data_IF_672924973842
#
_entry.id   IF_672924973842
#
_cell.length_a   1.000
_cell.length_b   1.000
_cell.length_c   1.000
_cell.angle_alpha   90.00
_cell.angle_beta   90.00
_cell.angle_gamma   90.00
#
_symmetry.space_group_name_H-M   'P 1'
#
loop_
_entity.id
_entity.type
_entity.pdbx_description
1 polymer ?
#
# COMPACT_ATOMS: atom_id res chain seq x y z
N UNK A 1 37.45 54.90 19.79
CA UNK A 1 36.15 54.78 19.68
C UNK A 1 35.93 53.45 19.37
N UNK A 2 35.19 52.37 20.69
CA UNK A 2 34.83 51.70 21.11
C UNK A 2 33.22 51.15 20.92
N UNK A 3 32.17 50.94 19.98
CA UNK A 3 30.96 50.40 19.92
C UNK A 3 30.71 48.78 20.14
N UNK A 4 30.41 48.61 21.94
CA UNK A 4 29.70 47.61 21.70
C UNK A 4 28.09 47.47 22.85
N UNK A 5 27.09 47.42 21.26
CA UNK A 5 25.70 47.36 21.72
C UNK A 5 25.81 45.89 22.66
N UNK A 6 25.36 45.45 23.62
CA UNK A 6 24.51 44.70 23.74
C UNK A 6 23.33 44.16 23.36
N UNK A 7 23.18 43.28 22.17
CA UNK A 7 21.61 42.80 22.01
C UNK A 7 20.69 42.00 23.30
N UNK A 8 19.69 42.62 23.22
CA UNK A 8 18.82 41.73 24.66
C UNK A 8 18.26 40.25 24.19
N UNK A 9 18.95 39.03 24.55
CA UNK A 9 17.82 38.12 24.54
C UNK A 9 16.70 38.12 24.81
N UNK A 10 15.96 38.03 23.61
CA UNK A 10 14.45 37.15 24.04
C UNK A 10 14.05 36.14 23.58
N UNK A 11 14.32 35.27 24.54
CA UNK A 11 13.69 33.90 24.71
C UNK A 11 11.70 33.73 24.57
N UNK A 12 12.02 33.38 23.21
CA UNK A 12 10.00 33.58 22.90
C UNK A 12 9.76 32.33 23.71
N UNK A 13 8.80 32.01 24.57
CA UNK A 13 8.73 31.12 25.06
C UNK A 13 7.07 29.89 24.61
N UNK A 14 7.59 29.13 23.68
CA UNK A 14 6.49 28.15 22.77
C UNK A 14 5.99 27.37 23.57
N UNK A 15 4.57 27.84 24.09
CA UNK A 15 3.59 27.27 24.43
C UNK A 15 2.86 26.13 24.07
N UNK A 16 3.44 24.72 23.98
CA UNK A 16 2.92 23.88 23.85
C UNK A 16 1.53 23.69 24.28
N UNK A 17 0.52 23.56 23.36
CA UNK A 17 -0.87 23.06 23.51
C UNK A 17 -0.75 21.53 23.67
N UNK A 18 -0.84 20.62 24.70
CA UNK A 18 -1.43 19.46 24.33
C UNK A 18 -2.13 18.97 23.50
N UNK A 19 -1.71 18.10 23.02
CA UNK A 19 -2.50 17.54 22.10
C UNK A 19 -3.84 16.70 22.88
N UNK A 20 -4.95 16.94 22.34
CA UNK A 20 -6.18 15.85 23.37
C UNK A 20 -5.91 14.60 22.44
N UNK A 21 -5.22 13.73 23.44
CA UNK A 21 -5.33 11.90 23.07
C UNK A 21 -6.87 11.59 22.75
N UNK A 22 -7.22 11.44 21.24
CA UNK A 22 -8.23 10.66 20.93
C UNK A 22 -8.40 9.65 21.70
N UNK A 23 -9.10 9.08 22.57
CA UNK A 23 -8.99 8.01 22.91
C UNK A 23 -9.55 6.54 22.02
N UNK A 24 -8.54 5.93 21.36
CA UNK A 24 -8.96 5.12 20.36
C UNK A 24 -9.79 3.76 21.68
N UNK A 25 -10.91 3.49 21.01
CA UNK A 25 -11.87 2.57 21.18
C UNK A 25 -10.89 1.12 20.96
N UNK A 26 -11.06 0.10 21.94
CA UNK A 26 -10.53 -1.26 22.02
C UNK A 26 -11.77 -1.95 21.08
N UNK A 27 -11.52 -2.63 19.65
CA UNK A 27 -12.21 -3.53 19.10
C UNK A 27 -12.15 -3.06 17.54
N UNK A 28 -11.73 -1.23 17.58
CA UNK A 28 -11.80 -1.59 15.57
C UNK A 28 -10.54 -2.18 15.04
N UNK A 29 -11.03 -3.58 14.70
CA UNK A 29 -10.19 -4.41 13.99
C UNK A 29 -10.32 -3.55 12.87
N UNK A 30 -9.10 -2.88 11.69
CA UNK A 30 -9.28 -2.56 10.77
C UNK A 30 -9.81 -3.07 9.36
N UNK A 31 -10.75 -3.21 9.19
CA UNK A 31 -11.08 -3.68 7.88
C UNK A 31 -10.42 -3.30 6.62
N UNK A 32 -9.53 -3.94 6.64
CA UNK A 32 -8.38 -3.79 4.97
C UNK A 32 -9.36 -3.79 4.10
N UNK A 33 -9.35 -2.88 3.21
CA UNK A 33 -10.15 -3.04 2.05
C UNK A 33 -9.65 -4.45 1.64
N UNK A 34 -10.63 -5.23 0.70
CA UNK A 34 -9.99 -6.57 0.53
C UNK A 34 -9.65 -6.08 -0.91
N UNK A 35 -9.20 -4.80 -1.45
CA UNK A 35 -7.86 -4.80 -2.09
C UNK A 35 -6.74 -4.44 -1.24
N UNK A 36 -6.64 -4.26 -0.42
CA UNK A 36 -5.33 -4.07 0.35
C UNK A 36 -5.25 -5.47 0.81
N UNK A 37 -5.44 -6.44 0.85
CA UNK A 37 -5.28 -7.64 1.37
C UNK A 37 -4.65 -8.55 0.10
N UNK A 38 -5.74 -8.36 -1.15
CA UNK A 38 -5.23 -9.20 -2.54
C UNK A 38 -4.02 -8.08 -3.11
N UNK A 39 -3.70 -7.07 -2.54
CA UNK A 39 -2.21 -6.16 -3.00
C UNK A 39 -1.15 -7.27 -2.14
N UNK A 40 -1.12 -7.07 -0.60
CA UNK A 40 -0.40 -7.95 0.02
C UNK A 40 0.00 -8.92 -0.31
N UNK A 41 -1.23 -10.71 -0.35
CA UNK A 41 -1.07 -11.51 -1.08
C UNK A 41 0.01 -11.48 -2.40
N UNK A 42 -0.34 -10.25 -3.13
CA UNK A 42 0.14 -10.57 -4.46
C UNK A 42 1.85 -10.27 -4.41
N UNK A 43 2.38 -9.13 -3.43
CA UNK A 43 3.61 -8.91 -3.30
C UNK A 43 4.00 -10.16 -2.49
N UNK A 44 3.27 -10.68 -1.57
CA UNK A 44 3.95 -11.90 -1.09
C UNK A 44 4.52 -12.84 -1.89
N UNK A 45 3.47 -13.44 -2.78
CA UNK A 45 3.68 -14.30 -3.42
C UNK A 45 4.62 -14.23 -4.57
N UNK A 46 4.98 -12.96 -5.19
CA UNK A 46 6.07 -12.40 -6.10
C UNK A 46 7.53 -12.41 -5.63
N UNK A 47 7.25 -12.32 -4.19
CA UNK A 47 8.43 -12.23 -3.50
C UNK A 47 8.44 -13.67 -3.38
N UNK A 48 7.83 -14.40 -2.68
CA UNK A 48 8.48 -16.10 -2.82
C UNK A 48 8.69 -16.89 -4.07
N UNK A 49 8.31 -16.08 -4.62
CA UNK A 49 8.24 -17.01 -6.23
C UNK A 49 9.86 -16.10 -6.70
N UNK A 50 10.79 -15.18 -5.96
CA UNK A 50 11.84 -14.60 -6.30
C UNK A 50 11.40 -13.51 -7.51
N UNK A 51 10.66 -13.12 -7.83
CA UNK A 51 10.36 -12.24 -8.80
C UNK A 51 10.59 -10.39 -9.17
N UNK A 52 10.37 -10.45 -7.43
CA UNK A 52 10.75 -8.88 -6.73
C UNK A 52 12.08 -9.36 -6.08
N UNK A 53 13.12 -8.02 -6.91
CA UNK A 53 14.48 -7.80 -5.98
C UNK A 53 14.72 -6.91 -5.22
N UNK A 54 13.39 -6.53 -4.51
CA UNK A 54 12.98 -5.43 -3.38
C UNK A 54 13.55 -3.87 -3.32
N UNK A 55 14.08 -4.10 -4.48
CA UNK A 55 14.48 -2.41 -4.98
C UNK A 55 13.91 -1.58 -5.86
N UNK A 56 13.13 -0.56 -5.46
CA UNK A 56 12.58 0.55 -6.78
C UNK A 56 13.92 1.04 -7.23
N UNK A 57 14.78 0.20 -8.03
CA UNK A 57 15.93 0.55 -8.55
C UNK A 57 15.97 1.62 -10.32
N UNK A 58 14.70 1.03 -10.69
CA UNK A 58 14.74 1.00 -11.59
C UNK A 58 13.42 2.43 -12.22
N UNK A 59 13.74 3.56 -13.05
CA UNK A 59 13.08 4.63 -12.98
C UNK A 59 11.97 4.37 -14.45
N UNK A 60 11.09 4.44 -14.51
CA UNK A 60 10.08 4.02 -15.91
C UNK A 60 9.15 5.28 -15.82
N UNK A 61 9.40 5.80 -17.56
CA UNK A 61 8.64 7.05 -17.45
C UNK A 61 7.64 6.39 -18.82
N UNK A 62 6.11 6.93 -18.19
CA UNK A 62 4.79 6.59 -19.47
C UNK A 62 4.00 7.72 -18.86
N UNK A 63 3.03 7.64 -19.92
CA UNK A 63 1.69 8.56 -20.11
C UNK A 63 0.68 8.01 -19.42
N UNK A 64 0.53 8.20 -18.22
CA UNK A 64 -1.22 7.56 -17.89
C UNK A 64 -2.35 8.50 -18.11
N UNK A 65 -3.32 7.99 -18.57
CA UNK A 65 -4.38 8.99 -18.44
C UNK A 65 -4.56 9.89 -17.12
N UNK A 66 -4.59 10.64 -16.64
CA UNK A 66 -4.87 10.94 -15.02
C UNK A 66 -6.02 10.62 -14.12
N UNK A 67 -7.38 10.49 -15.20
CA UNK A 67 -8.34 9.42 -14.63
C UNK A 67 -8.40 8.15 -14.35
N UNK A 68 -7.78 7.36 -15.31
CA UNK A 68 -7.72 5.72 -14.75
C UNK A 68 -6.75 5.69 -13.49
N UNK A 69 -5.31 6.92 -13.62
CA UNK A 69 -5.06 6.51 -12.44
C UNK A 69 -5.97 6.87 -10.87
N UNK A 70 -6.34 8.06 -11.20
CA UNK A 70 -7.31 7.99 -9.81
C UNK A 70 -8.26 6.87 -9.16
N UNK A 71 -9.13 6.32 -10.57
CA UNK A 71 -9.92 5.51 -10.34
C UNK A 71 -9.27 4.01 -10.34
N UNK A 72 -7.66 4.04 -10.46
CA UNK A 72 -6.77 3.05 -9.68
C UNK A 72 -7.01 3.08 -8.47
N UNK A 73 -5.98 4.30 -7.77
CA UNK A 73 -6.40 4.44 -6.76
C UNK A 73 -7.25 4.46 -5.83
N UNK A 74 -8.28 4.83 -6.20
CA UNK A 74 -9.84 4.60 -5.52
C UNK A 74 -9.75 3.47 -5.04
N UNK A 75 -10.41 2.24 -6.32
CA UNK A 75 -9.89 0.81 -5.87
C UNK A 75 -9.25 -0.17 -5.13
N UNK A 76 -7.73 0.76 -5.17
CA UNK A 76 -7.25 0.07 -4.38
C UNK A 76 -6.98 0.73 -2.79
N UNK A 77 -7.53 1.58 -2.82
CA UNK A 77 -8.15 2.68 -1.35
C UNK A 77 -6.03 2.87 -0.75
N UNK A 78 -5.68 3.36 -1.74
CA UNK A 78 -4.79 4.11 -2.26
C UNK A 78 -4.54 6.07 -2.27
N UNK A 79 -3.91 6.81 -1.42
CA UNK A 79 -4.11 8.14 -1.39
C UNK A 79 -3.48 8.51 -2.90
N UNK A 80 -4.13 9.35 -3.74
CA UNK A 80 -4.04 9.61 -5.10
C UNK A 80 -2.85 10.00 -5.37
N UNK A 81 -2.03 10.70 -4.56
CA UNK A 81 -0.69 11.11 -4.24
C UNK A 81 0.37 10.11 -4.35
N UNK A 82 -0.31 9.02 -4.09
CA UNK A 82 1.07 7.69 -4.23
C UNK A 82 0.98 6.94 -5.07
N UNK A 83 1.36 8.19 -6.31
CA UNK A 83 1.08 7.53 -7.51
C UNK A 83 2.04 5.78 -7.81
N UNK A 84 2.97 5.79 -7.30
CA UNK A 84 4.51 4.85 -7.23
C UNK A 84 3.75 3.69 -6.96
N UNK A 85 2.99 3.82 -5.51
CA UNK A 85 2.21 2.93 -5.20
C UNK A 85 1.12 2.47 -5.51
N UNK A 86 0.23 2.88 -6.44
CA UNK A 86 -1.07 2.54 -7.20
C UNK A 86 -0.15 1.52 -8.47
N UNK A 87 0.85 2.27 -9.14
CA UNK A 87 1.60 1.44 -10.23
C UNK A 87 1.90 0.05 -10.10
N UNK A 88 2.60 0.17 -8.83
CA UNK A 88 3.21 -0.66 -7.93
C UNK A 88 2.09 -2.28 -7.90
N UNK A 89 1.21 -1.26 -7.27
CA UNK A 89 0.03 -2.55 -6.51
C UNK A 89 -0.69 -2.85 -7.95
N UNK A 90 -0.82 -2.52 -8.76
CA UNK A 90 -1.41 -2.73 -10.17
C UNK A 90 -0.81 -3.75 -10.85
N UNK A 91 0.16 -3.69 -11.12
CA UNK A 91 1.61 -4.68 -11.62
C UNK A 91 1.80 -5.85 -11.05
N UNK A 92 1.51 -5.52 -9.43
CA UNK A 92 1.97 -5.92 -8.61
C UNK A 92 0.49 -7.47 -8.85
N UNK A 93 -0.56 -7.21 -8.94
CA UNK A 93 -1.88 -7.80 -9.27
C UNK A 93 -1.76 -8.40 -10.34
N UNK A 94 -1.40 -7.66 -11.51
CA UNK A 94 -1.48 -8.43 -12.87
C UNK A 94 -0.46 -9.16 -13.09
N UNK A 95 0.72 -9.57 -12.28
CA UNK A 95 1.60 -10.24 -12.28
C UNK A 95 1.73 -11.31 -11.60
N UNK A 96 0.62 -11.27 -10.45
CA UNK A 96 0.56 -12.30 -9.54
C UNK A 96 -0.33 -13.76 -10.19
N UNK A 97 0.13 -14.78 -9.78
CA UNK A 97 -0.31 -15.99 -10.63
C UNK A 97 -1.84 -15.94 -9.84
N UNK A 98 -2.50 -16.56 -11.02
CA UNK A 98 -4.34 -16.46 -10.82
C UNK A 98 -4.53 -17.06 -9.30
N UNK A 99 -4.96 -17.25 -8.46
CA UNK A 99 -4.96 -17.57 -7.30
C UNK A 99 -6.20 -19.27 -7.58
N UNK A 100 -6.94 -19.62 -8.33
CA UNK A 100 -7.70 -20.72 -8.68
C UNK A 100 -7.08 -20.89 -9.76
N UNK A 101 -6.11 -20.68 -10.57
CA UNK A 101 -5.50 -21.23 -11.82
C UNK A 101 -4.57 -22.13 -10.92
N UNK A 102 -3.94 -21.61 -9.97
CA UNK A 102 -3.26 -22.52 -9.17
C UNK A 102 -3.15 -22.97 -8.28
N UNK A 103 -4.31 -22.92 -7.44
CA UNK A 103 -5.71 -24.28 -6.50
C UNK A 103 -6.14 -25.19 -7.58
N UNK A 104 -6.55 -24.73 -8.54
CA UNK A 104 -7.06 -25.99 -9.68
C UNK A 104 -5.56 -26.63 -10.66
N UNK A 105 -4.67 -26.42 -10.69
CA UNK A 105 -3.93 -26.99 -10.79
C UNK A 105 -2.79 -28.47 -9.60
N UNK A 106 -2.88 -27.89 -8.15
CA UNK A 106 -2.61 -28.70 -7.26
C UNK A 106 -3.66 -29.16 -7.03
N UNK A 107 -4.67 -29.19 -7.32
CA UNK A 107 -5.96 -29.93 -6.97
C UNK A 107 -6.58 -31.09 -8.16
N UNK A 108 -5.84 -30.61 -9.41
CA UNK A 108 -6.12 -32.04 -10.71
C UNK A 108 -5.58 -33.29 -9.56
N UNK A 109 -6.43 -34.30 -9.86
CA UNK A 109 -6.09 -35.76 -9.16
C UNK A 109 -6.16 -35.67 -8.01
N UNK A 110 -6.91 -34.72 -6.89
CA UNK A 110 -7.53 -35.03 -5.68
C UNK A 110 -9.22 -34.57 -5.54
N UNK A 111 -9.73 -34.05 -6.60
CA UNK A 111 -10.56 -33.85 -6.25
C UNK A 111 -12.11 -35.38 -6.63
N UNK A 112 -12.29 -35.45 -5.92
CA UNK A 112 -13.67 -36.74 -5.66
C UNK A 112 -14.69 -36.32 -7.20
N UNK A 113 -14.81 -37.37 -7.77
CA UNK A 113 -15.53 -37.04 -9.24
C UNK A 113 -16.81 -36.84 -9.10
N UNK A 114 -17.21 -36.36 -7.63
CA UNK A 114 -18.56 -35.43 -7.63
C UNK A 114 -18.78 -34.37 -7.03
N UNK A 115 -17.29 -34.06 -7.10
CA UNK A 115 -17.58 -32.47 -6.24
C UNK A 115 -18.31 -31.23 -7.42
N UNK A 116 -19.03 -30.60 -6.69
CA UNK A 116 -19.50 -29.20 -7.13
C UNK A 116 -18.90 -28.19 -6.96
N UNK A 117 -18.92 -27.33 -8.06
CA UNK A 117 -18.31 -25.98 -7.62
C UNK A 117 -20.02 -25.03 -7.24
N UNK A 118 -19.96 -24.95 -5.59
CA UNK A 118 -20.90 -23.71 -5.11
C UNK A 118 -21.09 -21.86 -5.87
N UNK A 119 -21.45 -22.31 -6.74
CA UNK A 119 -21.23 -20.53 -7.80
C UNK A 119 -22.10 -19.46 -7.23
#
# INVERSE_FOLDING_TARGET
MATTSQVGKVTKSRQQRPAKAARRLPGQVPVLSQSQSAIDRALAELARAGKLTGANSEKISVRIDPGLMQAAAERLGLPHDAITHVVNAALALAAAPDPFKTWLRETTDRLPNDFELAV
#
